data_IF_849538558208
#
_entry.id   IF_849538558208
#
_cell.length_a   1.000
_cell.length_b   1.000
_cell.length_c   1.000
_cell.angle_alpha   90.00
_cell.angle_beta   90.00
_cell.angle_gamma   90.00
#
_symmetry.space_group_name_H-M   'P 1'
#
loop_
_entity.id
_entity.type
_entity.pdbx_description
1 polymer ?
#
# COMPACT_ATOMS: atom_id res chain seq x y z
N UNK A 1 -4.63 12.42 -4.02
CA UNK A 1 -3.60 12.13 -4.83
C UNK A 1 -2.00 12.60 -4.38
N UNK A 2 -1.18 11.58 -4.48
CA UNK A 2 -0.09 11.50 -3.97
C UNK A 2 1.16 10.81 -4.92
N UNK A 3 2.25 10.98 -5.18
CA UNK A 3 3.17 10.46 -5.92
C UNK A 3 3.84 9.47 -4.80
N UNK A 4 4.14 8.21 -5.17
CA UNK A 4 4.74 7.07 -4.39
C UNK A 4 6.17 6.25 -4.96
N UNK A 5 6.78 6.82 -4.22
CA UNK A 5 8.18 6.39 -4.64
C UNK A 5 9.21 5.48 -3.29
N UNK A 6 8.89 3.68 -3.58
CA UNK A 6 9.01 3.41 -2.66
C UNK A 6 10.60 3.37 -1.90
N UNK A 7 11.92 3.76 -2.05
CA UNK A 7 12.65 3.74 -1.88
C UNK A 7 12.44 5.47 -0.88
N UNK A 8 12.12 6.25 -0.88
CA UNK A 8 11.65 7.64 -0.66
C UNK A 8 10.49 7.11 1.11
N UNK A 9 9.09 6.77 0.95
CA UNK A 9 8.61 5.87 1.76
C UNK A 9 9.51 5.45 2.82
N UNK A 10 10.41 4.25 1.92
CA UNK A 10 10.79 3.25 3.51
C UNK A 10 12.07 4.28 3.63
N UNK A 11 12.47 4.94 3.51
CA UNK A 11 13.54 6.14 4.11
C UNK A 11 12.82 6.80 5.42
N UNK A 12 11.32 7.32 4.64
CA UNK A 12 10.55 8.09 5.60
C UNK A 12 10.43 7.55 7.06
N UNK A 13 9.66 6.32 6.70
CA UNK A 13 8.96 5.10 7.80
C UNK A 13 10.23 4.79 8.53
N UNK A 14 11.01 3.94 7.85
CA UNK A 14 12.58 3.93 9.08
C UNK A 14 12.89 4.52 9.61
N UNK A 15 13.25 6.60 9.44
CA UNK A 15 13.59 6.79 10.27
C UNK A 15 13.06 7.17 11.31
N UNK A 16 11.81 6.94 11.31
CA UNK A 16 10.70 6.80 12.72
C UNK A 16 11.18 5.83 13.74
N UNK A 17 11.85 4.90 13.23
CA UNK A 17 12.29 3.60 14.07
C UNK A 17 14.01 3.72 14.28
N UNK A 18 13.68 4.27 15.90
CA UNK A 18 15.02 4.94 16.35
C UNK A 18 15.92 3.43 17.02
N UNK A 19 15.20 2.35 16.84
CA UNK A 19 15.96 1.07 17.39
C UNK A 19 16.79 0.34 16.20
N UNK A 20 17.74 -0.01 16.27
CA UNK A 20 18.57 -0.63 14.99
C UNK A 20 18.00 -1.81 14.28
N UNK A 21 17.86 -2.57 15.41
CA UNK A 21 17.69 -4.03 14.65
C UNK A 21 16.05 -4.33 14.39
N UNK A 22 15.27 -3.35 15.50
CA UNK A 22 14.30 -3.47 15.02
C UNK A 22 14.04 -2.57 13.09
N UNK A 23 14.98 -1.29 13.27
CA UNK A 23 14.89 -0.96 11.53
C UNK A 23 15.22 -1.94 10.56
N UNK A 24 16.38 -2.87 10.90
CA UNK A 24 16.88 -3.68 10.18
C UNK A 24 15.90 -4.97 10.21
N UNK A 25 14.91 -5.01 10.88
CA UNK A 25 13.99 -6.48 10.75
C UNK A 25 12.90 -5.78 9.82
N UNK A 26 12.60 -4.58 10.30
CA UNK A 26 11.04 -3.81 9.04
C UNK A 26 11.90 -3.61 7.78
N UNK A 27 12.69 -3.32 7.74
CA UNK A 27 13.39 -3.19 6.10
C UNK A 27 13.27 -4.97 5.29
N UNK A 28 13.77 -5.67 6.08
CA UNK A 28 13.75 -7.12 5.84
C UNK A 28 12.39 -7.81 5.71
N UNK A 29 11.74 -7.58 6.48
CA UNK A 29 10.26 -8.35 6.39
C UNK A 29 9.45 -7.19 5.18
N UNK A 30 9.18 -6.20 5.44
CA UNK A 30 9.05 -4.92 4.45
C UNK A 30 9.38 -6.00 2.49
N UNK A 31 10.55 -5.86 2.30
CA UNK A 31 11.07 -6.46 0.95
C UNK A 31 10.49 -7.88 1.05
N UNK A 32 10.93 -8.62 1.76
CA UNK A 32 9.98 -9.88 1.74
C UNK A 32 8.66 -9.91 1.48
N UNK A 33 7.87 -9.10 1.95
CA UNK A 33 6.62 -9.19 2.20
C UNK A 33 6.05 -8.44 0.81
N UNK A 34 6.82 -7.78 0.08
CA UNK A 34 6.29 -7.30 -1.21
C UNK A 34 6.61 -8.50 -2.32
N UNK A 35 7.71 -9.41 -2.42
CA UNK A 35 7.76 -9.93 -2.95
C UNK A 35 7.31 -11.37 -3.04
N UNK A 36 6.75 -11.49 -1.78
CA UNK A 36 5.84 -12.77 -1.32
C UNK A 36 4.11 -12.43 -2.51
N UNK A 37 3.83 -10.88 -1.62
CA UNK A 37 2.58 -10.27 -2.50
C UNK A 37 2.82 -10.54 -4.26
N UNK A 38 3.50 -9.78 -4.42
CA UNK A 38 3.55 -9.40 -6.00
C UNK A 38 3.90 -10.67 -6.80
N UNK A 39 4.28 -11.72 -6.38
CA UNK A 39 4.41 -13.44 -6.87
C UNK A 39 3.48 -13.62 -6.43
N UNK A 40 2.42 -13.80 -5.31
CA UNK A 40 1.11 -14.48 -5.24
C UNK A 40 0.27 -13.43 -6.25
N UNK A 41 0.27 -12.31 -6.47
CA UNK A 41 -0.48 -12.31 -7.63
C UNK A 41 -0.37 -12.01 -9.14
N UNK A 42 0.85 -12.00 -9.29
CA UNK A 42 1.09 -12.95 -10.90
C UNK A 42 1.06 -14.55 -10.48
N UNK A 43 0.69 -15.46 -9.89
CA UNK A 43 0.33 -16.61 -10.02
C UNK A 43 -1.23 -17.15 -9.72
N UNK A 44 -1.70 -15.70 -9.58
CA UNK A 44 -3.45 -16.62 -8.94
C UNK A 44 -3.85 -15.36 -10.02
N UNK A 45 -3.38 -14.62 -11.10
CA UNK A 45 -4.02 -13.78 -11.89
C UNK A 45 -4.55 -14.61 -12.96
N UNK A 46 -5.73 -14.59 -13.67
CA UNK A 46 -6.22 -15.51 -14.71
C UNK A 46 -6.41 -14.26 -16.08
N UNK A 47 -6.80 -13.22 -16.30
CA UNK A 47 -6.97 -12.39 -17.36
C UNK A 47 -6.79 -10.82 -17.21
N UNK A 48 -6.31 -10.80 -16.40
CA UNK A 48 -5.50 -9.43 -16.09
C UNK A 48 -3.94 -9.52 -16.18
N UNK A 49 -3.24 -8.44 -16.51
CA UNK A 49 -1.90 -8.52 -16.69
C UNK A 49 -0.76 -8.91 -15.40
N UNK A 50 0.18 -9.38 -16.08
CA UNK A 50 0.88 -9.96 -15.16
C UNK A 50 2.33 -9.18 -14.74
N UNK A 51 2.43 -8.06 -15.60
CA UNK A 51 3.72 -7.30 -15.28
C UNK A 51 4.15 -7.11 -14.40
N UNK A 52 5.29 -7.58 -14.00
CA UNK A 52 5.51 -7.94 -12.21
C UNK A 52 6.07 -6.40 -12.02
N UNK A 53 6.72 -5.69 -11.99
CA UNK A 53 7.00 -4.22 -11.81
C UNK A 53 5.96 -3.35 -11.70
N UNK A 54 5.54 -3.33 -12.31
CA UNK A 54 3.65 -3.15 -11.63
C UNK A 54 2.88 -3.55 -10.29
N UNK A 55 3.27 -4.94 -10.51
CA UNK A 55 2.65 -5.84 -9.34
C UNK A 55 3.58 -5.58 -7.81
N UNK A 56 5.16 -5.51 -8.12
CA UNK A 56 5.69 -5.19 -7.34
C UNK A 56 5.77 -3.91 -6.67
N UNK A 57 5.22 -2.56 -7.72
CA UNK A 57 5.12 -1.09 -6.78
C UNK A 57 3.93 -1.39 -6.75
N UNK A 58 2.70 -2.16 -6.64
CA UNK A 58 1.56 -2.15 -6.00
C UNK A 58 1.51 -2.86 -4.84
N UNK A 59 2.84 -3.77 -4.72
CA UNK A 59 3.11 -4.46 -2.96
C UNK A 59 3.51 -3.54 -2.25
N UNK A 60 4.42 -2.74 -2.93
CA UNK A 60 4.83 -1.63 -2.12
C UNK A 60 3.67 -0.65 -1.33
N UNK A 61 2.62 -0.40 -2.31
CA UNK A 61 1.69 0.75 -1.67
C UNK A 61 1.14 -0.53 -0.80
N UNK A 62 0.32 -1.83 -0.66
CA UNK A 62 -0.06 -2.19 -0.04
C UNK A 62 0.75 -2.69 1.26
N UNK A 63 2.27 -2.81 1.07
CA UNK A 63 3.05 -3.30 2.50
C UNK A 63 3.40 -1.89 3.22
N UNK A 64 3.25 -0.66 2.46
CA UNK A 64 2.96 0.73 3.00
C UNK A 64 1.73 1.05 3.88
N UNK A 65 1.03 0.53 3.27
CA UNK A 65 -0.48 0.62 4.06
C UNK A 65 -0.72 -0.26 5.16
N UNK A 66 0.11 -1.87 5.23
CA UNK A 66 0.31 -2.68 6.46
C UNK A 66 0.97 -1.79 7.43
N UNK A 67 2.17 -1.62 6.78
CA UNK A 67 2.81 -0.69 7.90
C UNK A 67 2.65 0.26 8.85
N UNK A 68 1.75 1.36 7.62
CA UNK A 68 0.77 2.62 8.74
C UNK A 68 -0.09 1.79 9.54
N UNK A 69 -1.02 0.89 9.07
CA UNK A 69 -1.99 0.25 9.97
C UNK A 69 -1.48 0.01 11.04
N UNK A 70 -0.36 -1.05 11.40
CA UNK A 70 0.49 -1.60 12.56
C UNK A 70 0.94 0.13 13.55
N UNK A 71 1.70 0.86 12.96
CA UNK A 71 1.71 2.13 13.48
C UNK A 71 0.64 2.72 14.10
N UNK A 72 0.01 2.96 14.26
CA UNK A 72 -1.34 3.74 14.13
C UNK A 72 -2.30 2.87 15.26
N UNK A 73 -1.96 1.17 15.43
CA UNK A 73 -3.01 0.62 16.56
C UNK A 73 -2.23 -0.17 17.47
N UNK A 74 -2.94 0.16 19.10
CA UNK A 74 -2.05 0.54 20.17
C UNK A 74 -2.42 -1.43 20.34
N UNK A 75 -1.96 -2.19 20.04
CA UNK A 75 -2.11 -3.72 20.64
C UNK A 75 -3.51 -4.40 20.06
N UNK A 76 -3.24 -5.61 19.16
CA UNK A 76 -4.66 -6.48 19.25
C UNK A 76 -5.67 -6.30 20.01
N UNK A 77 -6.42 -5.58 20.03
CA UNK A 77 -7.66 -5.53 20.22
C UNK A 77 -7.99 -4.49 21.17
N UNK A 78 -7.64 -3.49 21.26
CA UNK A 78 -7.54 -1.95 21.32
C UNK A 78 -8.79 -0.94 20.89
N UNK A 79 -9.71 -0.34 21.24
CA UNK A 79 -10.37 0.70 20.27
C UNK A 79 -9.12 2.01 20.43
N UNK A 80 -8.27 1.84 20.82
CA UNK A 80 -7.11 3.28 21.22
C UNK A 80 -6.02 3.27 20.07
N UNK A 81 -6.00 4.16 19.36
CA UNK A 81 -5.24 4.88 17.97
C UNK A 81 -3.98 5.48 18.70
N UNK A 82 -2.63 4.95 18.11
CA UNK A 82 -1.92 6.30 18.40
C UNK A 82 -1.67 6.64 17.27
N UNK A 83 -1.60 8.36 17.69
CA UNK A 83 -0.93 9.09 16.59
C UNK A 83 0.47 9.13 16.39
N UNK A 84 0.45 8.92 14.46
CA UNK A 84 1.58 8.62 14.07
C UNK A 84 1.94 9.71 14.18
N UNK A 85 4.01 8.70 14.17
CA UNK A 85 4.62 9.79 13.91
C UNK A 85 4.39 10.71 13.02
N UNK A 86 5.36 12.42 13.59
CA UNK A 86 4.61 13.67 12.23
C UNK A 86 5.31 13.30 11.19
N UNK A 87 6.70 12.18 10.99
CA UNK A 87 7.74 12.17 9.73
C UNK A 87 7.24 11.09 8.83
N UNK A 88 6.07 10.40 9.78
CA UNK A 88 5.75 9.32 8.54
C UNK A 88 4.82 9.34 7.87
N UNK A 89 4.66 9.37 6.12
CA UNK A 89 4.19 10.07 5.22
C UNK A 89 3.19 9.17 5.25
N UNK A 90 2.07 10.29 4.78
CA UNK A 90 0.67 9.60 4.67
C UNK A 90 0.34 10.01 3.46
N UNK A 91 -0.05 9.24 2.46
CA UNK A 91 -0.19 8.90 1.21
C UNK A 91 -1.33 8.06 0.87
N UNK A 92 -2.22 8.17 -0.21
CA UNK A 92 -3.08 7.42 -0.68
C UNK A 92 -4.71 8.86 -0.66
N UNK A 93 -5.75 8.03 -0.45
CA UNK A 93 -5.97 7.22 -1.46
C UNK A 93 -5.26 6.51 -2.90
N UNK A 94 -5.70 7.81 -3.80
CA UNK A 94 -5.05 7.69 -5.12
C UNK A 94 -3.25 7.77 -5.24
N UNK A 95 -2.43 7.28 -5.44
CA UNK A 95 -1.64 6.90 -5.14
C UNK A 95 -0.70 7.14 -6.88
N UNK A 96 0.26 7.89 -6.90
CA UNK A 96 0.96 7.82 -8.22
C UNK A 96 2.31 7.23 -8.50
N UNK A 97 2.55 6.65 -9.69
CA UNK A 97 3.79 6.58 -10.29
C UNK A 97 4.74 7.58 -10.02
N UNK A 98 6.23 8.00 -9.41
CA UNK A 98 7.48 8.47 -10.26
C UNK A 98 7.37 8.72 -11.51
N UNK A 99 6.54 9.96 -12.29
CA UNK A 99 7.18 10.78 -13.59
C UNK A 99 8.10 11.32 -14.40
N UNK A 100 8.32 10.86 -15.98
CA UNK A 100 9.70 11.37 -16.15
C UNK A 100 10.12 12.80 -15.50
N UNK A 101 8.90 13.73 -15.43
CA UNK A 101 8.66 15.23 -14.71
C UNK A 101 9.35 15.43 -13.18
N UNK A 102 9.07 14.16 -12.21
CA UNK A 102 10.06 14.46 -11.22
C UNK A 102 10.80 14.26 -11.20
N UNK A 103 11.68 13.30 -12.25
CA UNK A 103 13.00 12.89 -12.76
C UNK A 103 13.71 14.31 -13.04
N UNK A 104 13.25 14.23 -14.14
CA UNK A 104 14.14 15.67 -14.68
C UNK A 104 14.19 16.92 -14.09
N UNK A 105 12.94 17.08 -13.17
CA UNK A 105 13.34 18.33 -12.06
C UNK A 105 14.57 17.57 -10.74
N UNK A 106 14.60 16.76 -10.69
CA UNK A 106 15.73 16.50 -9.46
C UNK A 106 17.16 16.30 -9.92
N UNK A 107 17.23 15.77 -11.42
CA UNK A 107 18.45 15.50 -11.54
C UNK A 107 18.71 15.88 -13.11
N UNK A 108 19.88 16.56 -12.99
CA UNK A 108 20.81 17.53 -14.57
C UNK A 108 20.18 16.22 -15.44
N UNK A 109 20.72 14.65 -15.44
CA UNK A 109 20.49 13.67 -16.43
C UNK A 109 20.04 12.44 -15.86
N UNK A 110 18.72 12.61 -16.45
CA UNK A 110 17.95 11.30 -15.31
C UNK A 110 18.21 10.44 -16.24
N UNK A 111 18.22 9.21 -15.23
CA UNK A 111 18.32 7.82 -15.92
C UNK A 111 16.55 7.13 -15.91
N UNK A 112 16.11 7.54 -17.38
CA UNK A 112 14.69 7.22 -17.13
C UNK A 112 15.04 5.93 -17.75
N UNK A 113 14.14 4.74 -16.64
CA UNK A 113 13.31 3.56 -16.68
C UNK A 113 12.14 3.70 -17.85
N UNK A 114 12.32 2.85 -18.67
CA UNK A 114 11.39 2.55 -19.96
C UNK A 114 10.06 1.62 -19.12
N UNK A 115 10.34 1.14 -18.08
CA UNK A 115 9.66 0.18 -17.36
C UNK A 115 8.86 0.41 -16.40
N UNK A 116 9.49 1.72 -15.90
CA UNK A 116 8.60 2.51 -14.87
C UNK A 116 7.44 3.39 -15.56
N UNK A 117 7.38 3.98 -16.74
CA UNK A 117 6.64 4.43 -17.56
C UNK A 117 5.21 3.36 -17.86
N UNK A 118 5.32 2.52 -17.61
CA UNK A 118 4.48 1.57 -18.00
C UNK A 118 3.32 1.44 -16.42
N UNK A 119 3.92 2.03 -15.20
CA UNK A 119 3.10 2.10 -13.78
C UNK A 119 1.95 2.80 -14.16
N UNK A 120 1.11 2.04 -13.89
CA UNK A 120 -0.60 2.77 -13.63
C UNK A 120 -0.62 3.24 -11.80
N UNK A 121 -1.33 4.51 -12.16
CA UNK A 121 -1.86 5.19 -11.00
C UNK A 121 -3.11 3.82 -10.05
N UNK A 122 -2.66 3.73 -8.77
CA UNK A 122 -3.57 3.04 -8.09
C UNK A 122 -4.59 3.74 -6.94
N UNK A 123 -5.97 3.25 -6.77
CA UNK A 123 -7.21 3.99 -6.50
C UNK A 123 -6.66 2.85 -5.16
N UNK A 124 -6.66 2.87 -3.79
CA UNK A 124 -6.98 2.19 -2.62
C UNK A 124 -7.78 2.72 -1.65
N UNK A 125 -8.69 1.48 -1.97
CA UNK A 125 -10.28 1.00 -0.87
C UNK A 125 -9.66 1.05 -0.26
N UNK A 126 -9.25 1.29 1.08
CA UNK A 126 -8.68 1.11 2.61
C UNK A 126 -9.22 2.19 3.57
N UNK A 127 -9.49 1.46 4.89
CA UNK A 127 -10.20 1.79 6.10
C UNK A 127 -9.58 3.29 6.74
N UNK A 128 -8.20 3.48 6.31
CA UNK A 128 -7.41 4.40 6.67
C UNK A 128 -8.09 5.76 6.10
N UNK A 129 -8.82 5.84 4.67
CA UNK A 129 -8.85 6.72 4.13
C UNK A 129 -11.03 6.81 3.72
N UNK A 130 -11.25 5.51 3.90
CA UNK A 130 -12.70 5.25 3.96
C UNK A 130 -13.21 5.04 5.40
N UNK A 131 -14.04 6.18 6.24
CA UNK A 131 -14.37 6.02 7.22
C UNK A 131 -15.45 4.44 7.11
N UNK A 132 -16.26 4.82 6.20
CA UNK A 132 -17.20 3.64 5.62
C UNK A 132 -17.01 2.07 6.12
N UNK A 133 -15.92 1.97 5.89
CA UNK A 133 -15.07 0.23 6.07
C UNK A 133 -14.75 0.74 7.20
N UNK A 134 -14.62 1.31 8.35
CA UNK A 134 -14.31 0.93 10.10
C UNK A 134 -15.17 0.32 10.94
N UNK A 135 -16.58 0.02 10.05
CA UNK A 135 -17.82 -0.48 10.72
C UNK A 135 -18.45 -1.22 9.78
N UNK A 136 -18.62 -2.44 10.16
CA UNK A 136 -19.52 -3.19 9.36
C UNK A 136 -21.16 -2.81 9.01
N UNK A 137 -21.16 -2.88 7.33
CA UNK A 137 -22.30 -2.04 7.44
C UNK A 137 -24.03 -2.71 7.28
N UNK A 138 -23.35 -4.42 8.21
CA UNK A 138 -24.91 -4.92 8.42
C UNK A 138 -24.97 -5.11 9.76
N UNK A 139 -24.04 -4.78 10.56
CA UNK A 139 -24.38 -4.93 12.24
C UNK A 139 -24.00 -4.16 12.85
N UNK A 140 -23.08 -2.88 12.45
CA UNK A 140 -22.38 -1.50 12.64
C UNK A 140 -20.92 -1.88 13.72
N UNK A 141 -20.91 -2.85 13.64
CA UNK A 141 -19.69 -3.48 14.30
C UNK A 141 -18.43 -2.93 14.66
N UNK A 142 -17.51 -2.78 15.04
CA UNK A 142 -16.40 -2.06 14.73
C UNK A 142 -15.71 -3.62 14.93
N UNK A 143 -16.14 -4.46 15.22
CA UNK A 143 -14.56 -5.68 15.16
C UNK A 143 -14.70 -6.37 14.29
N UNK A 144 -13.80 -5.74 13.22
CA UNK A 144 -13.52 -6.48 11.80
C UNK A 144 -12.15 -6.68 11.57
N UNK A 145 -11.86 -8.10 11.79
CA UNK A 145 -10.21 -8.48 10.99
C UNK A 145 -9.78 -7.78 9.77
N UNK A 146 -9.05 -7.96 9.64
CA UNK A 146 -8.36 -7.63 8.43
C UNK A 146 -7.73 -8.51 7.83
N UNK A 147 -8.38 -9.23 6.78
CA UNK A 147 -8.31 -10.62 5.94
C UNK A 147 -7.00 -10.18 4.92
N UNK A 148 -6.07 -9.40 5.03
CA UNK A 148 -5.14 -9.17 4.08
C UNK A 148 -5.88 -8.09 2.67
N UNK A 149 -5.12 -8.22 1.79
CA UNK A 149 -5.11 -8.10 0.13
C UNK A 149 -6.03 -9.19 -0.37
N UNK A 150 -6.56 -8.96 -1.26
CA UNK A 150 -7.01 -9.69 -2.39
C UNK A 150 -5.78 -10.34 -3.02
N UNK A 151 -5.94 -11.59 -2.88
CA UNK A 151 -5.40 -12.52 -3.48
C UNK A 151 -5.06 -11.98 -5.10
N UNK A 152 -5.80 -11.80 -5.84
CA UNK A 152 -5.64 -11.67 -7.20
C UNK A 152 -4.93 -10.26 -7.38
N UNK A 153 -4.92 -9.59 -6.49
CA UNK A 153 -4.06 -8.02 -6.37
C UNK A 153 -5.40 -7.38 -6.97
N UNK A 154 -4.24 -5.66 -7.42
CA UNK A 154 -5.21 -5.07 -8.10
C UNK A 154 -6.09 -5.48 -9.29
N UNK A 155 -6.97 -4.71 -9.49
CA UNK A 155 -7.81 -4.57 -10.93
C UNK A 155 -7.72 -3.36 -11.50
N UNK A 156 -7.68 -4.19 -13.12
CA UNK A 156 -7.67 -2.48 -14.23
C UNK A 156 -8.96 -2.13 -14.06
N UNK A 157 -9.13 -0.41 -14.16
CA UNK A 157 -10.47 -0.02 -13.91
C UNK A 157 -10.25 1.26 -15.20
N UNK A 158 -11.41 1.54 -15.66
CA UNK A 158 -11.43 2.77 -16.23
C UNK A 158 -11.70 4.03 -15.53
N UNK A 159 -10.43 4.99 -15.08
CA UNK A 159 -11.00 6.11 -14.57
C UNK A 159 -10.80 7.29 -15.79
N UNK A 160 -11.81 8.23 -15.09
CA UNK A 160 -11.98 9.60 -16.26
C UNK A 160 -10.96 9.85 -16.79
N UNK A 161 -9.85 9.90 -16.30
CA UNK A 161 -8.72 10.64 -17.38
C UNK A 161 -7.96 9.65 -18.07
N UNK A 162 -7.33 8.61 -17.41
CA UNK A 162 -6.47 7.38 -17.50
C UNK A 162 -6.95 6.23 -17.01
N UNK A 163 -6.62 5.28 -17.79
CA UNK A 163 -6.31 3.94 -16.92
C UNK A 163 -5.58 3.89 -15.67
N UNK A 164 -6.45 3.03 -14.71
CA UNK A 164 -5.93 3.16 -13.35
C UNK A 164 -5.79 1.88 -12.70
N UNK A 165 -5.76 1.84 -11.79
CA UNK A 165 -5.34 0.43 -10.93
C UNK A 165 -6.19 0.45 -9.55
N UNK A 166 -7.56 -0.44 -9.39
CA UNK A 166 -7.91 -0.67 -7.92
C UNK A 166 -7.53 -1.51 -7.44
N UNK A 167 -7.61 -1.20 -5.80
CA UNK A 167 -6.67 -2.07 -4.72
C UNK A 167 -8.11 -2.53 -3.31
N UNK A 168 -8.12 -2.89 -3.45
CA UNK A 168 -9.22 -3.45 -2.15
C UNK A 168 -8.42 -4.24 -0.73
N UNK A 169 -8.72 -3.89 0.32
CA UNK A 169 -8.88 -4.61 1.80
C UNK A 169 -10.10 -5.40 2.32
N UNK A 170 -9.44 -6.61 2.35
CA UNK A 170 -10.36 -7.89 2.46
C UNK A 170 -11.39 -7.49 3.94
N UNK A 171 -12.14 -7.83 4.30
CA UNK A 171 -12.51 -7.18 5.76
C UNK A 171 -13.38 -8.34 6.01
N UNK A 172 -13.15 -8.79 7.26
CA UNK A 172 -14.17 -10.17 8.22
C UNK A 172 -14.56 -9.65 9.34
N UNK A 173 -16.15 -10.30 9.64
CA UNK A 173 -16.39 -9.97 10.80
C UNK A 173 -16.01 -11.23 11.72
N UNK A 174 -15.70 -11.08 12.66
CA UNK A 174 -15.37 -11.97 14.34
C UNK A 174 -16.70 -12.45 14.51
N UNK A 175 -16.73 -13.93 14.06
CA UNK A 175 -18.24 -14.45 14.58
C UNK A 175 -18.20 -14.11 15.99
N UNK A 176 -19.11 -13.78 16.52
CA UNK A 176 -19.84 -13.37 17.99
C UNK A 176 -20.56 -14.69 18.01
N UNK A 177 -19.19 -15.67 19.22
CA UNK A 177 -19.26 -16.75 19.81
C UNK A 177 -20.66 -16.80 20.80
#
# INVERSE_FOLDING_TARGET
MGVFEPNTVHQQCTSTINDKQARLNFIANWKKNVEIQANGWADNRTSQSKYFQLLEWHAEIAEYLVATGNAIQLSQGSDLSTALDPRWPIIGPHFEPLTYLHQALREAAPQIDPELSYLKPCYVVHWLFHEALRRCPKCHSKRLEKNGWNPNGPREVHGLFHEEMALGIQLRLKSMS
#
